data_IF_147036423028
#
_entry.id   IF_147036423028
#
_cell.length_a   1.000
_cell.length_b   1.000
_cell.length_c   1.000
_cell.angle_alpha   90.00
_cell.angle_beta   90.00
_cell.angle_gamma   90.00
#
_symmetry.space_group_name_H-M   'P 1'
#
loop_
_entity.id
_entity.type
_entity.pdbx_description
1 polymer ?
#
# COMPACT_ATOMS: atom_id res chain seq x y z
N UNK A 1 -0.06 -32.87 -13.10
CA UNK A 1 0.92 -31.83 -12.25
C UNK A 1 -0.74 -31.20 -12.29
N UNK A 2 -1.47 -31.25 -11.06
CA UNK A 2 -2.95 -30.40 -11.00
C UNK A 2 -2.69 -29.08 -10.55
N UNK A 3 -2.82 -28.58 -11.88
CA UNK A 3 -3.17 -26.84 -12.10
C UNK A 3 -4.30 -26.60 -11.06
N UNK A 4 -3.85 -25.97 -9.57
CA UNK A 4 -5.28 -25.52 -8.71
C UNK A 4 -5.87 -24.73 -9.17
N UNK A 5 -7.26 -24.65 -8.77
CA UNK A 5 -8.40 -24.32 -9.33
C UNK A 5 -8.17 -22.68 -8.68
N UNK A 6 -8.34 -21.54 -9.00
CA UNK A 6 -8.08 -20.07 -8.23
C UNK A 6 -9.91 -19.99 -8.18
N UNK A 7 -9.78 -19.84 -6.76
CA UNK A 7 -11.64 -19.86 -6.40
C UNK A 7 -11.33 -18.12 -6.70
N UNK A 8 -12.28 -17.17 -7.20
CA UNK A 8 -12.51 -16.36 -7.71
C UNK A 8 -13.78 -15.75 -6.48
N UNK A 9 -13.39 -14.90 -5.25
CA UNK A 9 -14.63 -14.30 -4.64
C UNK A 9 -14.76 -12.73 -4.85
N UNK A 10 -16.31 -12.20 -4.85
CA UNK A 10 -16.92 -10.91 -5.02
C UNK A 10 -15.83 -9.51 -4.94
N UNK A 11 -15.79 -8.96 -5.61
CA UNK A 11 -14.49 -7.65 -5.37
C UNK A 11 -15.22 -6.67 -4.35
N UNK A 12 -15.06 -6.33 -2.94
CA UNK A 12 -14.57 -4.64 -2.18
C UNK A 12 -13.78 -5.09 -2.01
N UNK A 13 -12.93 -4.06 -2.74
CA UNK A 13 -11.50 -4.01 -2.85
C UNK A 13 -10.71 -3.27 -1.47
N UNK A 14 -10.01 -3.43 -0.96
CA UNK A 14 -9.07 -2.90 -0.03
C UNK A 14 -7.93 -2.41 -0.76
N UNK A 15 -7.79 -1.13 -1.28
CA UNK A 15 -6.52 -0.62 -2.04
C UNK A 15 -5.33 -1.57 -1.18
N UNK A 16 -4.27 -1.92 -1.84
CA UNK A 16 -2.76 -2.22 -1.20
C UNK A 16 -2.18 -1.08 -1.00
N UNK A 17 -1.56 -0.88 0.44
CA UNK A 17 -1.26 -0.16 1.36
C UNK A 17 0.42 -0.18 1.70
N UNK A 18 1.22 0.48 2.34
CA UNK A 18 2.43 0.87 2.36
C UNK A 18 3.23 -0.92 2.78
N UNK A 19 2.51 -1.64 3.41
CA UNK A 19 2.67 -2.77 3.83
C UNK A 19 2.75 -4.25 3.17
N UNK A 20 1.51 -3.87 2.30
CA UNK A 20 1.40 -4.94 1.37
C UNK A 20 2.08 -4.60 -0.11
N UNK A 21 2.98 -3.05 -0.34
CA UNK A 21 3.91 -3.17 -1.61
C UNK A 21 5.00 -3.55 -1.21
N UNK A 22 5.63 -3.35 0.33
CA UNK A 22 6.36 -3.53 0.90
C UNK A 22 6.91 -5.19 1.31
N UNK A 23 5.51 -6.16 1.28
CA UNK A 23 5.45 -7.39 0.94
C UNK A 23 5.87 -7.89 -0.49
N UNK A 24 5.02 -7.32 -1.42
CA UNK A 24 5.77 -7.53 -3.15
C UNK A 24 6.90 -7.31 -3.06
N UNK A 25 7.41 -6.26 -2.43
CA UNK A 25 8.91 -6.10 -2.73
C UNK A 25 9.85 -6.69 -2.50
N UNK A 26 10.09 -7.27 -0.90
CA UNK A 26 10.47 -8.24 -0.31
C UNK A 26 10.79 -9.82 -1.17
N UNK A 27 9.09 -10.27 -1.35
CA UNK A 27 8.77 -11.31 -2.27
C UNK A 27 9.56 -11.43 -3.67
N UNK A 28 9.59 -10.34 -4.82
CA UNK A 28 10.22 -10.22 -6.31
C UNK A 28 11.63 -9.93 -5.72
N UNK A 29 11.87 -9.26 -5.56
CA UNK A 29 13.13 -8.78 -5.23
C UNK A 29 14.26 -9.87 -5.62
N UNK A 30 14.57 -10.88 -4.37
CA UNK A 30 14.99 -12.01 -4.99
C UNK A 30 14.54 -12.49 -6.99
N UNK A 31 13.96 -12.94 -7.38
CA UNK A 31 13.23 -13.27 -8.33
C UNK A 31 13.77 -12.32 -9.48
N UNK A 32 13.68 -10.92 -9.60
CA UNK A 32 13.81 -9.54 -10.27
C UNK A 32 15.06 -9.39 -10.57
N UNK A 33 15.70 -8.83 -9.21
CA UNK A 33 17.01 -8.53 -9.10
C UNK A 33 18.06 -9.20 -10.41
N UNK A 34 18.92 -8.56 -10.67
CA UNK A 34 19.82 -9.05 -11.97
C UNK A 34 19.37 -9.77 -13.29
N UNK A 35 17.64 -9.97 -13.41
CA UNK A 35 17.37 -10.47 -14.51
C UNK A 35 17.29 -8.93 -15.52
N UNK A 36 17.19 -9.59 -17.14
CA UNK A 36 17.11 -8.54 -18.37
C UNK A 36 15.59 -8.15 -18.37
N UNK A 37 15.61 -7.50 -18.83
CA UNK A 37 14.02 -7.31 -19.41
C UNK A 37 14.35 -7.42 -21.10
N UNK A 38 13.19 -8.35 -21.60
CA UNK A 38 13.55 -8.82 -23.01
C UNK A 38 11.98 -8.00 -23.67
N UNK A 39 11.14 -8.01 -22.97
CA UNK A 39 9.92 -7.13 -23.64
C UNK A 39 9.26 -6.30 -23.16
N UNK A 40 8.13 -5.68 -23.43
CA UNK A 40 7.25 -5.03 -22.67
C UNK A 40 6.17 -5.09 -23.68
N UNK A 41 4.72 -5.91 -22.72
CA UNK A 41 3.47 -5.92 -23.54
C UNK A 41 2.48 -5.05 -22.68
N UNK A 42 1.91 -3.56 -23.12
CA UNK A 42 0.75 -3.24 -22.40
C UNK A 42 -0.52 -3.67 -22.83
N UNK A 43 -1.10 -5.15 -22.34
CA UNK A 43 -2.06 -5.34 -22.76
C UNK A 43 -3.89 -4.48 -22.85
N UNK A 44 -3.46 -3.58 -21.95
CA UNK A 44 -4.39 -2.42 -21.41
C UNK A 44 -3.68 -0.90 -21.58
N UNK A 45 -4.05 0.20 -22.49
CA UNK A 45 -3.08 0.74 -22.99
C UNK A 45 -3.45 1.98 -21.93
N UNK A 46 -3.85 2.26 -21.15
CA UNK A 46 -4.05 2.84 -19.57
C UNK A 46 -3.59 2.46 -18.78
N UNK A 47 -2.80 0.85 -18.68
CA UNK A 47 -1.91 0.74 -17.64
C UNK A 47 -0.35 1.18 -17.96
N UNK A 48 -0.15 1.90 -19.14
CA UNK A 48 1.34 2.15 -19.31
C UNK A 48 1.17 2.53 -20.46
N UNK A 49 1.81 3.88 -20.58
CA UNK A 49 2.81 4.39 -21.51
C UNK A 49 2.98 3.47 -22.66
N UNK A 50 2.82 3.72 -24.15
CA UNK A 50 3.55 2.59 -25.08
C UNK A 50 4.35 3.40 -25.85
N UNK A 51 5.39 3.42 -26.68
CA UNK A 51 6.31 2.13 -26.22
C UNK A 51 6.51 2.34 -25.00
N UNK A 52 7.15 0.99 -24.62
CA UNK A 52 7.55 0.59 -23.04
C UNK A 52 9.38 0.29 -23.17
N UNK A 53 10.19 1.01 -23.61
CA UNK A 53 11.44 0.68 -24.39
C UNK A 53 12.39 0.18 -23.30
N UNK A 54 11.84 -1.23 -22.90
CA UNK A 54 12.46 -1.75 -21.83
C UNK A 54 13.87 -2.93 -22.11
N UNK A 55 13.67 -3.08 -22.82
CA UNK A 55 14.75 -4.49 -24.26
C UNK A 55 15.92 -4.07 -23.55
N UNK A 56 16.31 -5.16 -23.30
CA UNK A 56 18.00 -5.26 -22.87
C UNK A 56 18.16 -4.48 -20.95
N UNK A 57 17.30 -3.78 -20.81
CA UNK A 57 17.54 -2.95 -19.86
C UNK A 57 17.58 -3.88 -18.41
N UNK A 58 18.63 -4.17 -17.24
CA UNK A 58 18.55 -4.35 -16.10
C UNK A 58 18.36 -3.94 -15.66
N UNK A 59 17.79 -5.30 -14.28
CA UNK A 59 16.99 -5.13 -12.70
C UNK A 59 18.46 -4.76 -11.76
N UNK A 60 18.53 -3.56 -11.65
CA UNK A 60 19.78 -3.33 -10.81
C UNK A 60 19.12 -3.61 -8.86
N UNK A 61 18.07 -3.20 -8.60
CA UNK A 61 17.16 -3.31 -7.38
C UNK A 61 15.74 -3.47 -7.61
N UNK A 62 15.24 -3.20 -5.99
CA UNK A 62 13.52 -3.38 -6.18
C UNK A 62 14.12 -2.11 -4.93
N UNK A 63 12.89 -0.93 -5.12
CA UNK A 63 12.48 -0.46 -3.80
C UNK A 63 11.36 0.17 -4.10
N UNK A 64 10.55 0.75 -2.87
CA UNK A 64 9.24 1.12 -1.87
C UNK A 64 9.24 2.49 -2.13
N UNK A 65 8.55 3.11 -2.53
CA UNK A 65 8.02 4.80 -1.99
C UNK A 65 6.27 4.74 -1.75
N UNK A 66 5.94 5.13 -0.84
CA UNK A 66 4.69 5.07 -0.33
C UNK A 66 3.86 4.07 -0.86
N UNK A 67 3.25 3.89 -1.63
CA UNK A 67 2.30 2.64 -2.08
C UNK A 67 2.73 2.50 -3.63
N UNK A 68 4.04 2.89 -4.00
CA UNK A 68 4.43 2.47 -5.17
C UNK A 68 6.25 1.61 -5.08
N UNK A 69 5.49 0.72 -6.19
CA UNK A 69 6.93 -0.45 -6.41
C UNK A 69 8.13 0.16 -7.24
N UNK A 70 9.19 0.54 -7.00
CA UNK A 70 10.53 1.13 -7.77
C UNK A 70 11.18 -0.39 -8.07
N UNK A 71 11.60 -0.12 -9.50
CA UNK A 71 12.61 -1.06 -10.04
C UNK A 71 13.24 -0.34 -10.80
N UNK A 72 14.71 0.42 -9.94
CA UNK A 72 15.50 0.61 -10.67
C UNK A 72 16.40 -0.45 -11.65
N UNK A 73 16.28 0.22 -12.93
CA UNK A 73 16.94 -0.55 -14.04
C UNK A 73 18.15 0.24 -14.26
N UNK A 74 19.27 -0.05 -14.60
CA UNK A 74 20.78 0.23 -15.66
C UNK A 74 20.71 1.47 -15.86
N UNK A 75 19.37 1.92 -16.65
CA UNK A 75 19.09 2.98 -17.43
C UNK A 75 17.58 3.43 -17.09
N UNK A 76 17.53 4.22 -16.25
CA UNK A 76 16.22 4.27 -15.77
C UNK A 76 15.66 4.04 -14.41
N UNK A 77 13.91 3.37 -14.32
CA UNK A 77 12.82 3.12 -13.55
C UNK A 77 12.06 2.88 -14.59
N UNK A 78 11.81 1.64 -13.59
CA UNK A 78 10.08 0.97 -13.97
C UNK A 78 9.67 1.25 -12.86
N UNK A 79 8.65 1.92 -12.58
CA UNK A 79 7.30 2.34 -11.27
C UNK A 79 6.21 1.54 -11.42
N UNK A 80 5.78 0.89 -10.55
CA UNK A 80 4.79 0.62 -10.57
C UNK A 80 3.93 0.89 -9.67
N UNK A 81 2.25 1.21 -9.84
CA UNK A 81 1.24 1.37 -8.61
C UNK A 81 0.17 0.31 -8.79
N UNK A 82 -0.19 -0.45 -7.87
CA UNK A 82 -1.19 -1.81 -7.77
C UNK A 82 -2.49 -1.15 -7.43
N UNK A 83 -2.99 0.08 -7.19
CA UNK A 83 -3.94 0.85 -6.91
C UNK A 83 -5.03 0.05 -6.16
N UNK A 84 -5.93 -0.66 -6.72
CA UNK A 84 -7.20 -1.34 -5.54
C UNK A 84 -6.97 -2.83 -5.71
N UNK A 85 -6.29 -3.56 -7.11
CA UNK A 85 -6.65 -5.04 -7.33
C UNK A 85 -5.89 -5.55 -8.24
N UNK A 86 -4.93 -4.77 -8.22
CA UNK A 86 -3.40 -4.94 -9.04
C UNK A 86 -2.68 -6.13 -8.32
N UNK A 87 -1.91 -7.20 -9.01
CA UNK A 87 -1.75 -8.07 -8.21
C UNK A 87 0.17 -8.14 -8.74
N UNK A 88 1.41 -8.00 -8.49
CA UNK A 88 2.80 -8.98 -9.37
C UNK A 88 2.71 -9.68 -9.05
N UNK A 89 3.23 -10.76 -10.12
CA UNK A 89 3.45 -12.16 -10.18
C UNK A 89 4.59 -12.13 -10.98
N UNK A 90 5.23 -13.51 -11.42
CA UNK A 90 6.21 -13.42 -12.40
C UNK A 90 5.88 -15.27 -12.83
N UNK A 91 5.68 -15.45 -13.45
CA UNK A 91 5.21 -16.77 -14.75
C UNK A 91 5.69 -17.30 -15.71
N UNK A 92 6.03 -18.20 -16.29
CA UNK A 92 6.00 -18.90 -17.18
C UNK A 92 5.27 -17.88 -19.01
N UNK A 93 3.79 -17.58 -18.04
CA UNK A 93 2.87 -17.21 -19.65
C UNK A 93 2.19 -16.24 -18.58
N UNK A 94 2.00 -15.09 -19.39
CA UNK A 94 1.50 -13.62 -19.00
C UNK A 94 -0.01 -14.14 -18.44
N UNK A 95 -0.73 -14.45 -17.18
CA UNK A 95 -1.87 -14.68 -16.79
C UNK A 95 -2.87 -13.76 -17.42
N UNK A 96 -4.27 -14.98 -16.89
CA UNK A 96 -5.59 -13.85 -17.91
C UNK A 96 -5.44 -12.51 -16.83
N UNK A 97 -6.09 -11.54 -17.24
CA UNK A 97 -6.37 -10.20 -17.02
C UNK A 97 -5.11 -9.52 -16.72
N UNK A 98 -3.96 -9.88 -17.25
CA UNK A 98 -2.55 -9.24 -16.89
C UNK A 98 -2.51 -7.97 -17.77
N UNK A 99 -2.49 -7.17 -17.39
CA UNK A 99 -2.30 -5.19 -18.14
C UNK A 99 -1.16 -4.75 -18.52
N UNK A 100 -0.04 -5.38 -17.93
CA UNK A 100 1.08 -5.19 -18.51
C UNK A 100 2.16 -6.04 -17.93
N UNK A 101 3.04 -6.76 -19.15
CA UNK A 101 4.00 -7.89 -19.31
C UNK A 101 5.17 -7.23 -19.58
N UNK A 102 6.21 -7.84 -18.54
CA UNK A 102 7.78 -7.35 -18.93
C UNK A 102 8.33 -8.67 -18.83
N UNK A 103 8.39 -9.29 -20.29
CA UNK A 103 9.65 -10.31 -20.45
C UNK A 103 10.53 -9.91 -19.87
N UNK A 104 11.57 -11.28 -19.38
CA UNK A 104 12.55 -11.29 -18.58
C UNK A 104 13.35 -13.04 -19.38
N UNK A 105 14.94 -12.41 -19.00
CA UNK A 105 15.77 -13.58 -19.57
C UNK A 105 15.01 -14.51 -18.79
N UNK A 106 15.52 -15.62 -19.44
CA UNK A 106 15.05 -16.98 -19.13
C UNK A 106 13.50 -17.82 -19.67
N UNK A 107 12.90 -16.79 -20.17
CA UNK A 107 11.31 -16.73 -20.95
C UNK A 107 10.29 -16.91 -19.35
N UNK A 108 10.40 -16.31 -18.26
CA UNK A 108 9.81 -15.64 -17.67
C UNK A 108 8.90 -14.49 -18.11
N UNK A 109 8.47 -13.92 -17.55
CA UNK A 109 7.15 -12.91 -17.56
C UNK A 109 7.01 -12.04 -16.25
N UNK A 110 7.09 -10.78 -15.96
CA UNK A 110 6.65 -9.81 -14.71
C UNK A 110 5.69 -9.49 -14.69
N UNK A 111 4.22 -9.49 -14.54
CA UNK A 111 3.42 -9.44 -14.85
C UNK A 111 2.58 -8.47 -13.81
N UNK A 112 1.64 -6.93 -14.21
CA UNK A 112 0.58 -6.56 -13.51
C UNK A 112 -0.99 -7.31 -13.72
N UNK A 113 -1.28 -7.44 -12.78
CA UNK A 113 -2.29 -8.65 -13.24
C UNK A 113 -3.80 -7.78 -12.78
N UNK A 114 -4.75 -7.35 -13.39
CA UNK A 114 -5.49 -6.21 -12.22
C UNK A 114 -6.82 -6.54 -13.05
N UNK A 115 -7.88 -7.12 -12.36
CA UNK A 115 -9.04 -7.24 -12.59
C UNK A 115 -9.84 -6.02 -13.33
N UNK A 116 -9.93 -4.58 -12.49
CA UNK A 116 -10.36 -3.45 -12.65
C UNK A 116 -9.59 -3.12 -13.42
N UNK A 117 -8.50 -2.93 -13.54
CA UNK A 117 -7.69 -2.32 -15.01
C UNK A 117 -7.19 -1.29 -14.80
N UNK A 118 -6.83 -0.60 -12.98
CA UNK A 118 -6.53 0.68 -12.49
C UNK A 118 -5.40 0.69 -12.39
N UNK A 119 -4.94 -0.07 -12.22
CA UNK A 119 -2.63 -0.34 -11.68
C UNK A 119 -2.13 0.20 -12.99
N UNK A 120 -0.92 0.34 -12.33
CA UNK A 120 -0.07 1.59 -13.51
C UNK A 120 1.13 0.94 -13.44
N UNK A 121 1.53 1.31 -15.10
CA UNK A 121 3.14 1.30 -14.80
C UNK A 121 3.60 2.67 -15.89
N UNK A 122 4.78 3.20 -14.86
CA UNK A 122 5.70 4.25 -15.79
C UNK A 122 7.68 3.95 -16.05
N UNK A 123 7.67 3.86 -16.92
CA UNK A 123 8.93 3.90 -17.46
C UNK A 123 9.76 5.20 -17.68
N UNK A 124 10.70 5.63 -16.75
CA UNK A 124 10.89 7.25 -16.52
C UNK A 124 12.33 7.08 -16.12
N UNK A 125 13.17 8.37 -16.52
CA UNK A 125 14.46 8.43 -16.41
C UNK A 125 14.49 9.02 -14.94
N UNK A 126 13.87 9.16 -13.90
CA UNK A 126 14.08 9.47 -12.32
C UNK A 126 12.34 9.03 -11.77
N UNK A 127 12.68 8.45 -10.61
CA UNK A 127 11.78 7.74 -10.27
C UNK A 127 10.52 9.23 -9.14
N UNK A 128 11.44 10.45 -9.12
CA UNK A 128 10.94 11.86 -8.70
C UNK A 128 9.70 11.73 -9.60
N UNK A 129 9.58 12.12 -10.77
CA UNK A 129 8.96 12.28 -11.96
C UNK A 129 7.51 11.50 -11.66
N UNK A 130 6.94 10.33 -11.24
CA UNK A 130 5.94 9.64 -10.82
C UNK A 130 6.22 9.68 -9.29
N UNK A 131 6.69 9.82 -8.27
CA UNK A 131 6.50 9.73 -6.82
C UNK A 131 7.43 11.26 -6.36
N UNK A 132 7.64 12.04 -6.95
CA UNK A 132 8.03 13.40 -5.90
C UNK A 132 7.35 14.19 -5.39
N UNK A 133 5.37 14.53 -5.87
CA UNK A 133 4.93 14.56 -4.92
C UNK A 133 4.80 13.45 -4.29
N UNK A 134 4.81 12.76 -3.15
CA UNK A 134 4.45 12.09 -2.18
C UNK A 134 5.33 12.55 -1.20
N UNK A 135 4.58 12.91 0.18
CA UNK A 135 5.16 13.04 1.37
C UNK A 135 5.75 12.50 2.07
N UNK A 136 5.99 12.54 3.63
CA UNK A 136 7.60 11.59 4.11
C UNK A 136 6.46 10.32 4.42
N UNK A 137 7.71 9.42 4.32
CA UNK A 137 8.10 7.91 4.23
C UNK A 137 7.54 7.59 5.74
N UNK A 138 6.51 7.36 6.53
CA UNK A 138 6.22 6.61 8.02
C UNK A 138 7.67 6.26 8.68
N UNK A 139 7.95 5.17 7.73
CA UNK A 139 8.85 4.35 8.43
C UNK A 139 10.39 4.85 8.73
N UNK A 140 10.67 6.24 7.66
CA UNK A 140 12.41 6.25 7.53
C UNK A 140 12.32 6.84 8.62
N UNK A 141 13.89 7.27 9.08
CA UNK A 141 14.64 7.15 10.08
C UNK A 141 14.22 8.94 10.34
N UNK A 142 14.29 9.75 8.99
CA UNK A 142 13.73 11.24 9.20
C UNK A 142 12.22 11.32 9.15
N UNK A 143 11.66 10.82 9.63
CA UNK A 143 10.40 10.91 10.39
C UNK A 143 9.95 10.92 11.79
N UNK A 144 10.74 11.28 12.53
CA UNK A 144 10.59 12.14 13.66
C UNK A 144 8.94 12.66 14.37
N UNK A 145 9.18 11.87 15.55
CA UNK A 145 7.82 12.78 16.10
C UNK A 145 7.64 14.12 16.21
N UNK A 146 9.13 14.85 16.56
CA UNK A 146 9.08 16.62 15.95
C UNK A 146 8.68 16.78 14.85
N UNK A 147 8.95 16.14 14.09
CA UNK A 147 8.63 16.83 12.26
C UNK A 147 7.35 16.27 12.34
N UNK A 148 6.71 15.41 12.71
CA UNK A 148 5.44 15.20 13.09
C UNK A 148 4.41 16.50 13.81
N UNK A 149 5.12 16.58 14.39
CA UNK A 149 4.33 17.83 15.20
C UNK A 149 4.41 19.17 14.14
N UNK A 150 5.55 19.44 13.85
CA UNK A 150 5.57 20.79 13.10
C UNK A 150 4.79 20.56 11.51
N UNK A 151 4.46 19.28 11.12
CA UNK A 151 3.89 19.04 10.23
C UNK A 151 2.17 19.35 10.39
N UNK A 152 1.87 19.18 11.68
CA UNK A 152 0.23 19.00 12.32
C UNK A 152 0.13 20.06 12.50
N UNK A 153 0.66 20.93 12.93
CA UNK A 153 0.61 22.22 13.69
C UNK A 153 -0.11 23.21 12.86
N UNK A 154 0.23 23.44 11.66
CA UNK A 154 -0.37 24.57 11.05
C UNK A 154 -1.82 23.83 10.33
N UNK A 155 -2.51 23.15 10.34
CA UNK A 155 -3.50 22.42 9.91
C UNK A 155 -4.62 21.84 10.33
N UNK A 156 -5.15 22.83 9.89
CA UNK A 156 -6.70 22.99 10.18
C UNK A 156 -7.91 21.77 9.27
N UNK A 157 -7.26 21.05 9.41
CA UNK A 157 -7.90 19.81 8.47
C UNK A 157 -7.90 18.95 8.93
N UNK A 158 -9.34 17.83 9.17
CA UNK A 158 -9.71 17.19 9.91
C UNK A 158 -8.38 15.66 10.02
N UNK A 159 -8.24 15.00 11.19
CA UNK A 159 -7.03 14.19 11.03
C UNK A 159 -7.05 12.95 10.12
N UNK A 160 -7.97 11.67 10.53
CA UNK A 160 -8.43 11.22 8.94
C UNK A 160 -7.84 11.30 7.59
N UNK A 161 -9.07 12.12 6.97
CA UNK A 161 -8.43 13.22 5.73
C UNK A 161 -7.08 13.85 5.48
N UNK A 162 -6.62 13.85 6.67
CA UNK A 162 -5.06 14.66 6.10
C UNK A 162 -4.25 13.46 6.35
N UNK A 163 -4.15 12.23 6.75
CA UNK A 163 -3.08 10.99 7.12
C UNK A 163 -3.51 10.09 6.24
N UNK A 164 -4.51 10.51 5.19
CA UNK A 164 -4.75 9.75 4.00
C UNK A 164 -4.44 10.40 2.41
N UNK A 165 -3.86 11.65 2.51
CA UNK A 165 -3.47 12.19 1.67
C UNK A 165 -1.64 11.80 1.63
N UNK A 166 -1.70 11.34 0.21
CA UNK A 166 -0.11 10.45 0.21
C UNK A 166 0.88 11.57 0.20
N UNK A 167 0.26 12.81 -0.12
CA UNK A 167 1.12 14.38 -0.14
C UNK A 167 1.67 14.41 1.17
N UNK A 168 0.91 14.44 2.01
CA UNK A 168 1.21 14.40 3.63
C UNK A 168 1.68 13.77 4.70
N UNK A 169 1.78 12.26 4.03
CA UNK A 169 2.54 11.26 4.99
C UNK A 169 1.82 9.98 4.13
N UNK A 170 3.33 9.50 3.00
CA UNK A 170 3.01 8.67 2.64
C UNK A 170 2.77 6.68 2.73
N UNK A 171 1.97 6.40 1.98
CA UNK A 171 1.73 5.04 2.87
C UNK A 171 0.53 4.32 2.93
N UNK A 172 0.02 5.47 3.78
CA UNK A 172 -0.90 5.03 4.49
C UNK A 172 -2.35 5.07 3.91
N UNK A 173 -3.39 4.55 4.47
CA UNK A 173 -4.30 3.97 4.07
C UNK A 173 -5.56 3.91 4.65
N UNK A 174 -6.81 3.17 4.28
CA UNK A 174 -8.02 3.45 4.98
C UNK A 174 -7.70 2.53 5.79
N UNK A 175 -6.85 1.33 5.76
CA UNK A 175 -7.03 0.21 7.37
C UNK A 175 -6.13 0.86 8.55
N UNK A 176 -4.72 1.10 7.78
CA UNK A 176 -3.76 1.39 8.80
C UNK A 176 -4.12 2.69 9.95
N UNK A 177 -4.77 3.77 8.78
CA UNK A 177 -5.42 5.14 9.08
C UNK A 177 -6.27 4.56 10.27
N UNK A 178 -7.24 3.97 10.35
CA UNK A 178 -8.26 3.81 11.63
C UNK A 178 -7.38 2.94 12.47
N UNK A 179 -6.81 2.21 12.29
CA UNK A 179 -5.56 1.24 13.49
C UNK A 179 -5.05 1.85 14.14
N UNK A 180 -4.29 2.77 13.61
CA UNK A 180 -3.35 4.23 14.02
C UNK A 180 -4.25 4.78 14.68
N UNK A 181 -5.05 5.02 14.40
CA UNK A 181 -5.98 6.30 15.27
C UNK A 181 -6.72 5.70 16.40
N UNK A 182 -7.57 4.39 16.39
CA UNK A 182 -7.54 3.84 17.59
C UNK A 182 -6.47 3.31 18.58
N UNK A 183 -5.07 3.13 18.15
CA UNK A 183 -4.21 2.51 18.67
C UNK A 183 -4.23 3.94 19.53
N UNK A 184 -4.00 5.20 18.90
CA UNK A 184 -3.31 6.25 19.93
C UNK A 184 -4.92 6.96 20.63
N UNK A 185 -5.88 6.50 20.43
CA UNK A 185 -7.19 7.02 21.40
C UNK A 185 -7.52 8.30 20.51
N UNK A 186 -7.31 8.62 19.70
CA UNK A 186 -7.74 9.63 18.76
C UNK A 186 -9.07 9.61 17.78
N UNK A 187 -10.06 10.45 17.90
CA UNK A 187 -11.08 10.59 17.06
C UNK A 187 -10.99 10.61 15.57
N UNK A 188 -11.22 10.28 14.39
CA UNK A 188 -10.81 10.58 13.44
C UNK A 188 -11.14 12.09 12.74
N UNK A 189 -12.21 12.38 13.54
CA UNK A 189 -12.68 13.27 13.06
C UNK A 189 -12.11 15.12 13.60
N UNK A 190 -11.08 14.73 14.67
CA UNK A 190 -10.03 15.90 15.04
C UNK A 190 -9.51 16.34 14.56
N UNK A 191 -8.92 18.05 14.94
CA UNK A 191 -8.42 18.65 14.03
C UNK A 191 -6.91 18.72 14.14
N UNK A 192 -5.98 18.41 12.98
CA UNK A 192 -4.83 18.18 13.35
C UNK A 192 -4.08 18.98 14.29
N UNK A 193 -4.22 20.24 14.30
CA UNK A 193 -3.54 21.43 14.98
C UNK A 193 -4.32 21.24 16.67
N UNK A 194 -5.09 20.65 16.82
CA UNK A 194 -5.59 20.13 18.42
C UNK A 194 -5.21 19.62 19.19
N UNK A 195 -4.14 18.54 18.50
CA UNK A 195 -3.63 17.71 19.14
C UNK A 195 -2.18 18.27 20.47
N UNK A 196 -2.64 17.15 20.99
CA UNK A 196 -1.15 17.61 21.94
C UNK A 196 -0.14 17.16 21.59
N UNK A 197 1.06 17.41 22.04
CA UNK A 197 2.84 16.98 21.73
C UNK A 197 2.79 15.36 22.06
N UNK A 198 1.97 14.90 23.51
CA UNK A 198 1.71 13.80 24.01
C UNK A 198 1.23 12.55 23.36
N UNK A 199 0.13 13.17 22.38
CA UNK A 199 -1.16 12.82 21.41
C UNK A 199 -0.32 12.60 19.67
N UNK A 200 0.59 13.58 19.67
CA UNK A 200 1.29 13.34 18.35
C UNK A 200 2.13 12.57 18.42
N UNK A 201 3.22 12.48 19.54
CA UNK A 201 4.10 11.28 19.87
C UNK A 201 3.35 10.32 19.85
N UNK A 202 2.25 10.03 20.51
CA UNK A 202 1.61 8.36 20.76
C UNK A 202 1.04 8.26 19.21
N UNK A 203 0.26 9.04 18.46
CA UNK A 203 0.16 8.91 16.84
C UNK A 203 1.71 7.98 16.42
N UNK A 204 2.40 9.19 16.34
CA UNK A 204 3.40 8.23 15.65
C UNK A 204 4.26 7.25 15.73
N UNK A 205 4.16 6.68 17.41
CA UNK A 205 4.94 5.53 17.08
C UNK A 205 3.65 4.36 16.93
N UNK A 206 2.75 4.47 17.41
CA UNK A 206 1.85 3.85 16.59
C UNK A 206 1.30 3.59 15.15
N UNK A 207 1.60 4.88 14.48
CA UNK A 207 1.84 4.58 12.73
C UNK A 207 2.44 3.71 12.53
N UNK A 208 4.21 3.81 13.00
CA UNK A 208 5.26 3.10 12.61
C UNK A 208 4.96 1.74 13.43
N UNK A 209 4.99 1.49 14.75
CA UNK A 209 4.76 -0.16 15.50
C UNK A 209 3.35 -0.49 14.26
N UNK A 210 2.07 -0.58 14.16
CA UNK A 210 1.53 -1.22 13.41
C UNK A 210 1.59 -1.36 11.74
N UNK A 211 2.30 -0.56 11.01
CA UNK A 211 2.78 -0.77 9.90
C UNK A 211 4.18 -1.96 9.95
N UNK A 212 4.68 -1.70 11.10
CA UNK A 212 5.98 -2.83 10.93
C UNK A 212 5.12 -4.25 11.21
N UNK A 213 4.68 -4.71 11.96
CA UNK A 213 3.23 -5.49 12.87
C UNK A 213 3.15 -6.06 11.32
N UNK A 214 2.81 -4.93 10.23
CA UNK A 214 1.71 -5.52 9.33
C UNK A 214 2.60 -5.75 8.22
N UNK A 215 4.05 -5.51 8.14
CA UNK A 215 4.85 -5.58 6.98
C UNK A 215 5.46 -7.25 7.50
N UNK A 216 5.62 -7.54 9.04
CA UNK A 216 5.76 -8.84 9.72
C UNK A 216 4.57 -10.20 9.07
N UNK A 217 3.96 -9.78 9.25
CA UNK A 217 3.09 -10.55 9.01
C UNK A 217 2.29 -10.69 7.39
N UNK A 218 3.22 -10.35 6.45
CA UNK A 218 2.66 -10.08 5.04
C UNK A 218 1.87 -9.22 4.64
N UNK A 219 1.39 -8.21 5.48
CA UNK A 219 0.31 -7.64 4.85
C UNK A 219 -0.90 -7.84 5.28
N UNK A 220 -2.05 -7.40 4.73
CA UNK A 220 -3.59 -7.81 5.23
C UNK A 220 -4.05 -7.97 3.89
N UNK A 221 -4.97 -9.38 3.98
CA UNK A 221 -5.51 -9.95 2.93
C UNK A 221 -6.86 -9.64 4.14
N UNK A 222 -7.58 -8.68 3.38
CA UNK A 222 -9.15 -8.43 3.49
C UNK A 222 -10.08 -9.14 2.39
N UNK A 223 -9.64 -8.84 0.91
CA UNK A 223 -10.44 -9.97 0.12
C UNK A 223 -9.17 -10.58 -1.09
N UNK A 224 -8.86 -9.64 -1.47
CA UNK A 224 -7.90 -9.80 -2.92
C UNK A 224 -6.52 -9.41 -3.01
N UNK A 225 -5.89 -9.08 -1.70
CA UNK A 225 -4.41 -9.31 -2.02
C UNK A 225 -3.99 -10.50 -1.47
N UNK A 226 -2.73 -11.25 -2.32
CA UNK A 226 -2.12 -12.10 -2.25
C UNK A 226 -0.57 -11.58 -2.43
N UNK A 227 0.47 -12.09 -1.92
CA UNK A 227 1.35 -12.44 -2.32
C UNK A 227 2.35 -12.24 -3.73
N UNK A 228 3.01 -12.77 -4.30
CA UNK A 228 3.56 -12.79 -5.50
C UNK A 228 3.59 -14.59 -5.33
N UNK A 229 3.44 -15.05 -4.60
CA UNK A 229 3.75 -16.46 -4.06
C UNK A 229 2.13 -17.17 -3.86
N UNK A 230 1.55 -16.14 -3.77
CA UNK A 230 -0.20 -16.33 -3.67
C UNK A 230 -0.50 -16.37 -1.78
N UNK A 231 0.12 -16.03 -1.08
CA UNK A 231 0.18 -16.52 0.41
C UNK A 231 -0.43 -15.24 0.50
N UNK A 232 -1.12 -15.38 1.57
CA UNK A 232 -2.30 -14.51 2.06
C UNK A 232 -1.73 -13.40 3.29
N UNK A 233 -1.96 -12.01 3.35
CA UNK A 233 -1.25 -11.27 4.60
C UNK A 233 -2.07 -12.14 5.67
N UNK A 234 -1.42 -11.68 6.92
CA UNK A 234 -2.10 -12.66 8.00
C UNK A 234 -2.68 -11.20 9.38
N UNK A 235 -2.15 -9.52 8.57
CA UNK A 235 -2.32 -9.13 9.53
C UNK A 235 -3.83 -8.72 9.80
N UNK A 236 -4.63 -9.11 9.19
CA UNK A 236 -6.13 -9.64 9.56
C UNK A 236 -6.53 -9.81 10.63
N UNK A 237 -5.94 -10.76 11.24
CA UNK A 237 -6.33 -11.12 12.70
C UNK A 237 -5.85 -10.24 13.83
N UNK A 238 -5.22 -9.33 13.53
CA UNK A 238 -4.94 -8.48 14.16
C UNK A 238 -5.02 -6.73 14.86
N UNK A 239 -6.73 -7.25 13.67
CA UNK A 239 -7.25 -5.58 12.99
C UNK A 239 -7.79 -5.07 14.69
N UNK A 240 -8.17 -4.11 15.24
CA UNK A 240 -8.72 -3.81 15.85
C UNK A 240 -10.29 -3.37 15.96
N UNK A 241 -10.38 -2.42 14.94
CA UNK A 241 -11.41 -1.67 14.41
C UNK A 241 -11.72 -1.73 13.47
N UNK A 242 -11.21 -1.41 12.30
CA UNK A 242 -11.34 -2.27 10.74
C UNK A 242 -12.83 -3.20 10.05
N UNK A 243 -13.61 -3.10 10.03
CA UNK A 243 -14.04 -4.12 9.20
C UNK A 243 -14.91 -4.58 10.47
N UNK A 244 -15.16 -3.79 12.17
CA UNK A 244 -15.14 -4.85 12.66
C UNK A 244 -16.72 -4.01 13.46
N UNK A 245 -17.33 -3.61 12.89
CA UNK A 245 -18.57 -2.83 13.18
C UNK A 245 -19.85 -3.64 13.17
N UNK A 246 -19.89 -3.39 14.81
CA UNK A 246 -20.76 -3.49 15.57
C UNK A 246 -20.00 -5.16 16.97
N UNK A 247 -18.83 -5.32 16.49
CA UNK A 247 -18.24 -6.20 16.97
C UNK A 247 -17.54 -5.30 18.57
N UNK A 248 -17.44 -6.05 19.51
CA UNK A 248 -16.85 -5.42 20.82
C UNK A 248 -15.61 -4.98 20.49
N UNK A 249 -15.01 -3.90 21.26
CA UNK A 249 -13.74 -3.03 20.87
C UNK A 249 -13.07 -4.03 22.21
N UNK A 250 -11.61 -4.59 21.66
CA UNK A 250 -10.88 -5.50 22.07
C UNK A 250 -10.24 -4.60 23.73
N UNK A 251 -10.94 -3.06 23.52
CA UNK A 251 -9.77 -2.98 24.85
C UNK A 251 -11.54 -2.37 25.94
N UNK A 252 -12.63 -1.95 25.81
CA UNK A 252 -13.39 -1.53 25.99
C UNK A 252 -14.86 -2.19 26.43
N UNK A 253 -14.72 -3.20 25.74
CA UNK A 253 -15.97 -4.08 25.46
C UNK A 253 -17.43 -2.96 24.68
N UNK A 254 -17.10 -1.79 24.19
CA UNK A 254 -18.23 -1.55 23.47
C UNK A 254 -18.14 -1.07 22.16
N UNK A 255 -19.00 -1.47 21.00
CA UNK A 255 -19.30 -1.51 20.28
C UNK A 255 -18.67 -0.68 19.37
N UNK A 256 -17.62 -1.12 17.96
CA UNK A 256 -17.21 -0.46 17.43
C UNK A 256 -18.09 0.10 16.11
N UNK A 257 -18.17 1.46 15.91
CA UNK A 257 -18.82 2.30 15.03
C UNK A 257 -18.28 2.58 13.46
N UNK A 258 -19.11 2.26 12.54
CA UNK A 258 -19.01 3.00 11.38
C UNK A 258 -19.39 3.97 10.89
N UNK A 259 -18.87 4.80 10.73
CA UNK A 259 -19.43 6.45 10.06
C UNK A 259 -18.32 6.67 8.51
N UNK A 260 -18.96 7.95 7.86
CA UNK A 260 -18.56 7.78 6.62
C UNK A 260 -17.72 9.33 7.11
N UNK A 261 -15.86 9.50 6.32
CA UNK A 261 -14.94 10.71 6.72
C UNK A 261 -14.60 10.68 5.24
N UNK A 262 -14.34 11.95 4.55
CA UNK A 262 -14.22 11.98 3.40
C UNK A 262 -14.53 11.00 2.46
N UNK A 263 -16.06 10.47 2.35
CA UNK A 263 -16.06 9.32 1.24
C UNK A 263 -15.83 8.29 2.03
N UNK A 264 -14.65 8.12 2.45
CA UNK A 264 -14.49 6.63 3.28
C UNK A 264 -14.72 6.09 4.74
N UNK A 265 -15.27 5.25 4.42
CA UNK A 265 -15.99 4.02 5.60
C UNK A 265 -15.17 4.27 6.19
N UNK A 266 -15.07 5.14 7.91
CA UNK A 266 -14.45 5.04 9.07
C UNK A 266 -14.75 4.20 10.49
N UNK A 267 -13.46 3.07 10.98
CA UNK A 267 -14.14 2.82 11.97
C UNK A 267 -13.15 3.20 13.00
N UNK A 268 -14.49 3.27 14.12
CA UNK A 268 -13.43 3.70 15.96
C UNK A 268 -14.60 3.31 16.88
N UNK A 269 -14.22 3.44 17.86
CA UNK A 269 -14.34 2.80 19.27
C UNK A 269 -14.98 4.51 20.03
N UNK A 270 -16.46 4.67 19.82
CA UNK A 270 -17.04 6.08 20.60
C UNK A 270 -16.38 6.42 22.03
N UNK A 271 -16.52 5.27 22.57
CA UNK A 271 -15.35 5.11 24.03
C UNK A 271 -13.94 5.63 24.30
N UNK A 272 -13.33 4.57 23.49
CA UNK A 272 -11.95 5.22 23.25
C UNK A 272 -11.73 6.11 22.41
N UNK A 273 -11.91 6.94 21.72
CA UNK A 273 -12.16 7.68 20.55
C UNK A 273 -12.85 8.84 20.96
N UNK A 274 -13.42 9.84 21.82
CA UNK A 274 -14.23 10.78 21.92
C UNK A 274 -13.46 11.83 20.90
N UNK A 275 -15.00 12.40 21.07
CA UNK A 275 -14.02 13.37 19.89
C UNK A 275 -13.98 14.73 20.85
#
# INVERSE_FOLDING_TARGET
MRVGRIKTAPACGCVPELPEVETCRRALAPLLRGRSLTAAEARWPRAAATPLPVAGRRIVRLDRRGKFLLLRLDDGWLVVHLRMTGRLVVAREPPARTTVAFGLDGGDWFCLVDMRKFGRAWLVARASEVVGHLGPEPLSRNFTAARFEVMLAPRQARLKPLLLDQRFLAGLGNIYVDESLHAARIHPLRTAASLSVGEVRLLHRHIRRILRAAIAAGGTTVQDFAGPDGAPGRFRDRLQVFRRTGEPCYRCGTAVERSVVAQRGTHSCPRCQPL
#
